data_IF_542193941420
#
_entry.id   IF_542193941420
#
_cell.length_a   1.000
_cell.length_b   1.000
_cell.length_c   1.000
_cell.angle_alpha   90.00
_cell.angle_beta   90.00
_cell.angle_gamma   90.00
#
_symmetry.space_group_name_H-M   'P 1'
#
loop_
_entity.id
_entity.type
_entity.pdbx_description
1 polymer ?
#
# COMPACT_ATOMS: atom_id res chain seq x y z
N UNK A 1 -16.49 11.19 4.59
CA UNK A 1 -15.17 11.25 4.88
C UNK A 1 -14.75 10.08 3.92
N UNK A 2 -13.95 10.35 2.03
CA UNK A 2 -13.50 9.05 1.40
C UNK A 2 -12.31 8.67 1.82
N UNK A 3 -12.51 7.37 2.38
CA UNK A 3 -10.67 6.62 2.12
C UNK A 3 -10.35 6.28 0.87
N UNK A 4 -9.08 6.46 0.40
CA UNK A 4 -8.49 5.47 -0.30
C UNK A 4 -7.38 5.03 -0.20
N UNK A 5 -7.18 3.48 -0.57
CA UNK A 5 -6.53 3.01 -0.52
C UNK A 5 -5.27 2.65 -1.53
N UNK A 6 -3.85 2.66 -0.96
CA UNK A 6 -3.18 2.37 -2.44
C UNK A 6 -2.01 1.19 -1.81
N UNK A 7 -1.92 0.12 -2.74
CA UNK A 7 -1.20 -0.94 -2.52
C UNK A 7 -0.07 -0.98 -3.36
N UNK A 8 1.43 -0.63 -3.06
CA UNK A 8 2.41 -1.11 -3.97
C UNK A 8 2.97 -2.15 -3.87
N UNK A 9 2.85 -2.83 -4.89
CA UNK A 9 3.67 -4.38 -4.69
C UNK A 9 5.22 -4.00 -4.47
N UNK A 10 5.70 -3.29 -5.06
CA UNK A 10 7.40 -3.37 -4.97
C UNK A 10 7.84 -2.21 -4.70
N UNK A 11 9.25 -1.57 -4.35
CA UNK A 11 10.05 -0.28 -3.92
C UNK A 11 9.79 0.50 -4.86
N UNK A 12 9.75 0.66 -6.22
CA UNK A 12 9.44 0.94 -7.37
C UNK A 12 8.04 1.46 -7.59
N UNK A 13 7.12 0.57 -7.14
CA UNK A 13 5.65 1.37 -7.46
C UNK A 13 5.71 2.11 -6.11
N UNK A 14 6.00 1.81 -4.82
CA UNK A 14 6.28 3.06 -3.70
C UNK A 14 6.44 4.55 -4.20
N UNK A 15 7.40 4.37 -4.93
CA UNK A 15 7.58 6.52 -5.69
C UNK A 15 6.15 6.65 -6.17
N UNK A 16 5.69 6.22 -7.10
CA UNK A 16 4.74 6.22 -7.92
C UNK A 16 3.42 6.37 -6.57
N UNK A 17 3.54 5.56 -5.65
CA UNK A 17 2.11 5.64 -4.50
C UNK A 17 2.14 7.21 -4.03
N UNK A 18 3.58 7.09 -3.79
CA UNK A 18 4.38 8.26 -2.91
C UNK A 18 3.94 10.06 -3.40
N UNK A 19 3.63 9.97 -5.14
CA UNK A 19 3.84 10.90 -5.74
C UNK A 19 2.16 11.33 -6.18
N UNK A 20 1.39 9.89 -6.16
CA UNK A 20 -0.28 10.15 -6.03
C UNK A 20 -1.02 10.54 -5.04
N UNK A 21 -0.08 9.77 -3.64
CA UNK A 21 -0.64 10.45 -2.06
C UNK A 21 -0.46 11.86 -1.70
N UNK A 22 1.13 12.30 -2.98
CA UNK A 22 0.65 13.66 -2.43
C UNK A 22 -0.09 14.69 -3.33
N UNK A 23 -0.47 14.45 -4.64
CA UNK A 23 -1.27 14.71 -5.60
C UNK A 23 -3.22 15.05 -5.17
N UNK A 24 -3.33 13.84 -4.42
CA UNK A 24 -4.64 13.35 -4.12
C UNK A 24 -4.81 14.42 -2.75
N UNK A 25 -3.56 14.55 -1.65
CA UNK A 25 -4.06 15.45 -0.75
C UNK A 25 -4.02 17.02 -0.77
N UNK A 26 -3.28 17.34 -1.94
CA UNK A 26 -3.62 19.08 -2.47
C UNK A 26 -4.85 18.96 -3.55
N UNK A 27 -5.60 18.11 -3.75
CA UNK A 27 -6.91 18.03 -4.45
C UNK A 27 -7.84 17.74 -4.23
N UNK A 28 -7.51 17.17 -2.59
CA UNK A 28 -8.72 16.23 -1.81
C UNK A 28 -7.90 16.28 -0.36
N UNK A 29 -7.93 17.32 0.07
CA UNK A 29 -7.23 17.11 1.54
C UNK A 29 -8.01 16.85 2.39
N UNK A 30 -9.25 16.57 2.77
CA UNK A 30 -10.47 15.81 3.54
C UNK A 30 -9.78 14.31 3.05
N UNK A 31 -9.11 13.98 1.98
CA UNK A 31 -8.99 12.45 1.72
C UNK A 31 -8.39 11.67 2.80
N UNK A 32 -8.65 10.45 3.57
CA UNK A 32 -8.21 9.42 4.26
C UNK A 32 -7.51 8.75 3.58
N UNK A 33 -5.89 8.61 3.33
CA UNK A 33 -5.62 8.13 2.37
C UNK A 33 -4.77 6.79 3.62
N UNK A 34 -4.61 5.69 3.32
CA UNK A 34 -4.01 4.65 3.87
C UNK A 34 -3.35 3.78 2.48
N UNK A 35 -2.94 2.97 3.27
CA UNK A 35 -1.97 1.88 2.16
C UNK A 35 -0.81 1.26 2.87
N UNK A 36 -0.54 0.10 1.82
CA UNK A 36 0.54 -0.77 1.84
C UNK A 36 1.63 -0.25 0.80
N UNK A 37 2.98 -0.10 1.50
CA UNK A 37 3.77 0.84 1.01
C UNK A 37 5.11 1.14 1.91
N UNK A 38 6.19 2.10 1.33
CA UNK A 38 6.81 2.68 2.48
C UNK A 38 7.07 3.66 2.87
N UNK A 39 8.68 4.28 3.08
CA UNK A 39 8.73 5.73 4.39
C UNK A 39 8.30 6.65 3.11
N UNK A 40 8.66 6.89 1.70
CA UNK A 40 8.20 8.05 0.57
C UNK A 40 7.09 8.38 1.00
N UNK A 41 5.86 7.20 1.02
CA UNK A 41 4.25 7.01 1.14
C UNK A 41 3.82 7.87 2.66
N UNK A 42 4.53 7.01 3.67
CA UNK A 42 4.18 7.67 4.63
C UNK A 42 4.98 9.41 5.10
N UNK A 43 5.59 9.14 4.55
CA UNK A 43 5.99 10.50 4.30
C UNK A 43 5.16 11.91 3.61
N UNK A 44 4.33 11.30 2.61
CA UNK A 44 3.38 11.86 1.45
C UNK A 44 2.14 12.14 2.22
N UNK A 45 2.18 11.59 3.83
CA UNK A 45 0.96 11.69 4.21
C UNK A 45 -0.24 10.21 4.30
N UNK A 46 0.56 9.22 3.71
CA UNK A 46 -0.26 7.63 4.06
C UNK A 46 -0.12 7.11 5.14
N UNK A 47 -1.22 6.61 5.89
CA UNK A 47 -1.51 6.22 7.00
C UNK A 47 -0.52 4.44 6.56
N UNK A 48 -0.35 4.07 7.04
CA UNK A 48 0.61 3.04 6.44
C UNK A 48 -0.36 1.37 7.51
N UNK A 49 -0.96 0.56 6.57
CA UNK A 49 -1.31 -0.71 7.04
C UNK A 49 -0.53 -1.77 7.21
N UNK A 50 0.52 -1.99 6.47
CA UNK A 50 2.17 -2.57 5.74
C UNK A 50 3.19 -2.17 4.87
N UNK A 51 3.80 -2.40 5.08
CA UNK A 51 5.45 -2.22 5.14
C UNK A 51 5.53 -3.44 3.12
N UNK A 52 5.95 -2.71 2.21
CA UNK A 52 6.43 -3.96 1.14
C UNK A 52 6.95 -4.90 1.42
N UNK A 53 6.78 -6.43 0.86
CA UNK A 53 7.18 -7.67 1.59
C UNK A 53 8.84 -7.67 0.48
N UNK A 54 9.51 -7.51 1.29
CA UNK A 54 10.82 -7.45 0.73
C UNK A 54 10.86 -9.31 -0.22
N UNK A 55 11.07 -9.63 -1.34
CA UNK A 55 11.42 -10.71 -1.94
C UNK A 55 13.13 -10.76 -2.32
N UNK A 56 13.91 -11.76 -1.34
CA UNK A 56 15.17 -11.89 -1.67
C UNK A 56 15.39 -13.74 -1.95
N UNK A 57 15.45 -14.09 -2.78
CA UNK A 57 16.00 -15.61 -3.20
C UNK A 57 15.58 -16.17 -3.44
N UNK A 58 15.67 -17.05 -4.02
CA UNK A 58 14.84 -18.46 -4.57
C UNK A 58 14.88 -19.84 -3.59
N UNK A 59 15.88 -19.64 -2.53
CA UNK A 59 15.80 -20.16 -1.37
C UNK A 59 14.85 -19.86 -0.04
N UNK A 60 14.44 -18.80 -0.77
CA UNK A 60 12.93 -18.61 0.71
C UNK A 60 11.79 -18.37 0.31
N UNK A 61 11.56 -18.84 -0.77
CA UNK A 61 10.06 -19.02 -1.27
C UNK A 61 8.95 -18.99 -0.57
N UNK A 62 9.05 -20.00 0.43
CA UNK A 62 7.99 -20.28 1.34
C UNK A 62 8.16 -19.42 2.27
N UNK A 63 8.96 -18.53 2.60
CA UNK A 63 9.00 -17.14 4.01
C UNK A 63 8.32 -16.07 2.97
N UNK A 64 8.73 -15.56 1.65
CA UNK A 64 8.18 -14.90 0.67
C UNK A 64 6.14 -15.05 0.22
N UNK A 65 6.22 -16.56 0.70
CA UNK A 65 4.95 -16.69 0.56
C UNK A 65 3.92 -16.45 1.99
N UNK A 66 4.34 -16.40 2.88
CA UNK A 66 4.27 -16.18 4.29
C UNK A 66 4.23 -14.87 4.28
N UNK A 67 5.48 -13.97 4.13
CA UNK A 67 5.20 -12.82 4.11
C UNK A 67 4.06 -11.93 3.14
N UNK A 68 4.13 -12.45 1.80
CA UNK A 68 2.69 -12.25 1.11
C UNK A 68 1.87 -12.15 1.54
N UNK A 69 1.16 -13.32 2.24
CA UNK A 69 0.04 -14.08 2.88
C UNK A 69 -0.24 -13.09 3.56
N UNK A 70 0.48 -12.66 4.66
CA UNK A 70 0.26 -11.88 6.00
C UNK A 70 -0.06 -10.33 5.53
N UNK A 71 1.14 -10.26 4.38
CA UNK A 71 0.32 -8.33 3.86
C UNK A 71 -1.01 -8.43 3.48
N UNK A 72 -1.25 -9.57 2.58
CA UNK A 72 -2.52 -9.66 1.66
C UNK A 72 -3.71 -9.83 2.79
N UNK A 73 -3.34 -10.48 4.01
CA UNK A 73 -4.36 -10.85 4.99
C UNK A 73 -4.74 -9.33 5.94
N UNK A 74 -3.68 -8.30 6.36
CA UNK A 74 -3.98 -7.11 6.76
C UNK A 74 -4.19 -5.82 5.51
N UNK A 75 -4.35 -6.17 4.54
CA UNK A 75 -4.89 -5.27 3.29
C UNK A 75 -6.45 -5.60 3.39
N UNK A 76 -7.07 -6.95 3.26
CA UNK A 76 -8.63 -7.35 3.74
C UNK A 76 -9.02 -6.97 5.04
N UNK A 77 -8.03 -7.23 6.22
CA UNK A 77 -8.56 -6.39 7.20
C UNK A 77 -8.70 -4.99 7.32
N UNK A 78 -7.75 -4.36 6.53
CA UNK A 78 -8.08 -2.93 6.18
C UNK A 78 -9.12 -2.31 5.28
N UNK A 79 -9.12 -3.00 4.51
CA UNK A 79 -10.08 -2.93 3.48
C UNK A 79 -11.71 -3.21 4.32
N UNK A 80 -11.96 -4.32 5.53
CA UNK A 80 -12.77 -4.69 6.48
C UNK A 80 -13.49 -3.38 7.17
N UNK A 81 -12.19 -2.90 7.68
CA UNK A 81 -11.78 -1.58 8.72
C UNK A 81 -12.52 -0.33 8.40
N UNK A 82 -11.75 -0.19 6.65
CA UNK A 82 -11.68 0.96 6.75
C UNK A 82 -12.67 1.79 5.50
N UNK A 83 -13.33 0.63 4.73
CA UNK A 83 -14.87 0.20 3.77
C UNK A 83 -14.06 1.60 2.60
N UNK A 84 -12.43 1.41 2.17
CA UNK A 84 -12.02 2.44 0.97
C UNK A 84 -13.01 2.27 0.13
N UNK A 85 -13.56 3.70 -0.61
CA UNK A 85 -14.57 3.80 -1.72
C UNK A 85 -13.73 3.77 -2.86
N UNK A 86 -12.00 3.52 -2.89
CA UNK A 86 -10.86 3.71 -3.96
C UNK A 86 -9.97 2.55 -3.26
N UNK A 87 -9.78 1.21 -4.30
CA UNK A 87 -8.62 0.94 -4.28
C UNK A 87 -7.51 1.17 -5.19
N UNK A 88 -6.47 1.39 -5.22
CA UNK A 88 -5.50 1.60 -6.32
C UNK A 88 -4.21 0.82 -6.17
N UNK A 89 -4.10 -0.27 -7.17
CA UNK A 89 -2.93 -1.14 -6.89
C UNK A 89 -1.58 -0.49 -8.02
N UNK A 90 -0.77 -0.58 -7.64
CA UNK A 90 0.42 0.18 -8.43
C UNK A 90 1.61 -1.19 -8.41
N UNK A 91 2.14 -1.17 -9.25
CA UNK A 91 2.98 -2.27 -9.55
C UNK A 91 3.06 -4.00 -8.93
N UNK A 92 1.35 -4.47 -9.15
CA UNK A 92 0.99 -6.09 -9.12
C UNK A 92 1.44 -6.22 -10.10
N UNK A 93 2.23 -7.24 -10.10
CA UNK A 93 2.50 -8.55 -11.44
C UNK A 93 0.65 -9.18 -11.25
N UNK A 94 0.14 -9.11 -12.60
CA UNK A 94 -0.77 -9.92 -12.88
C UNK A 94 -0.68 -11.57 -12.46
#
# INVERSE_FOLDING_TARGET
MNTVMIVTGESSGELYGSLLAKALKTKCPEAHIIGIGGERMKAAGVEMVSGIASSFGITEALAAYKAVRATFKKAVDAMEKFSPAILILIDYPD
#
